data_IF_868792035244
#
_entry.id   IF_868792035244
#
_cell.length_a   1.000
_cell.length_b   1.000
_cell.length_c   1.000
_cell.angle_alpha   90.00
_cell.angle_beta   90.00
_cell.angle_gamma   90.00
#
_symmetry.space_group_name_H-M   'P 1'
#
loop_
_entity.id
_entity.type
_entity.pdbx_description
1 polymer ?
#
# COMPACT_ATOMS: atom_id res chain seq x y z
N UNK A 1 23.53 -27.30 -1.32
CA UNK A 1 24.13 -26.36 -2.29
C UNK A 1 24.11 -27.41 -3.62
N UNK A 2 24.59 -28.29 -3.14
CA UNK A 2 24.70 -29.85 -4.67
C UNK A 2 23.36 -29.71 -5.67
N UNK A 3 21.73 -29.45 -5.33
CA UNK A 3 21.10 -29.84 -5.79
C UNK A 3 20.97 -29.09 -6.46
N UNK A 4 21.04 -27.46 -6.17
CA UNK A 4 20.91 -26.18 -7.09
C UNK A 4 22.34 -26.15 -8.38
N UNK A 5 23.56 -26.25 -8.00
CA UNK A 5 24.65 -26.80 -8.89
C UNK A 5 24.41 -27.79 -10.19
N UNK A 6 23.74 -29.11 -9.75
CA UNK A 6 23.04 -29.89 -10.49
C UNK A 6 22.13 -29.24 -11.99
N UNK A 7 21.66 -28.05 -11.21
CA UNK A 7 20.52 -27.73 -12.61
C UNK A 7 20.96 -26.28 -13.27
N UNK A 8 22.55 -26.18 -13.22
CA UNK A 8 23.03 -25.38 -13.50
C UNK A 8 22.80 -23.81 -12.95
N UNK A 9 22.48 -23.55 -11.64
CA UNK A 9 21.74 -22.22 -10.88
C UNK A 9 22.95 -21.68 -10.24
N UNK A 10 23.19 -20.17 -10.11
CA UNK A 10 23.89 -19.60 -9.11
C UNK A 10 23.57 -18.99 -8.14
N UNK A 11 23.97 -20.07 -7.16
CA UNK A 11 23.61 -19.73 -5.88
C UNK A 11 23.94 -18.91 -5.06
N UNK A 12 23.34 -17.61 -4.87
CA UNK A 12 23.92 -16.26 -4.21
C UNK A 12 23.35 -16.51 -2.75
N UNK A 13 24.02 -16.29 -1.55
CA UNK A 13 23.50 -15.74 -0.45
C UNK A 13 23.88 -14.98 0.34
N UNK A 14 22.34 -14.32 1.19
CA UNK A 14 22.99 -13.48 2.00
C UNK A 14 23.05 -14.15 3.64
N UNK A 15 24.30 -13.70 4.26
CA UNK A 15 24.06 -14.31 5.57
C UNK A 15 25.21 -13.73 6.22
N UNK A 16 25.40 -13.50 7.68
CA UNK A 16 26.62 -12.81 8.44
C UNK A 16 27.65 -14.31 8.79
N UNK A 17 27.29 -15.31 8.82
CA UNK A 17 28.50 -16.40 8.69
C UNK A 17 28.59 -17.37 7.00
N UNK A 18 29.46 -16.09 6.72
CA UNK A 18 29.55 -16.94 5.41
C UNK A 18 30.09 -18.58 5.28
N UNK A 19 31.12 -18.95 6.32
CA UNK A 19 32.24 -19.84 6.57
C UNK A 19 30.93 -21.12 5.80
N UNK A 20 29.44 -20.74 6.68
CA UNK A 20 28.73 -21.99 6.56
C UNK A 20 28.12 -22.18 4.83
N UNK A 21 28.73 -21.36 3.64
CA UNK A 21 28.12 -21.34 2.52
C UNK A 21 29.35 -21.82 1.92
N UNK A 22 30.54 -22.39 1.74
CA UNK A 22 31.31 -22.89 0.89
C UNK A 22 31.10 -23.19 -0.29
N UNK A 23 29.79 -23.38 -0.32
CA UNK A 23 29.21 -24.29 -1.73
C UNK A 23 28.56 -23.02 -2.65
N UNK A 24 28.32 -22.04 -2.30
CA UNK A 24 27.57 -21.37 -2.88
C UNK A 24 28.72 -20.68 -4.25
N UNK A 25 27.69 -19.76 -4.91
CA UNK A 25 28.38 -19.23 -6.23
C UNK A 25 29.52 -17.68 -5.34
N UNK A 26 28.60 -17.34 -4.60
CA UNK A 26 28.91 -15.66 -4.08
C UNK A 26 28.39 -15.80 -2.80
N UNK A 27 28.50 -14.81 -1.73
CA UNK A 27 28.35 -14.81 -0.39
C UNK A 27 28.38 -12.95 0.11
N UNK A 28 27.06 -13.01 0.50
CA UNK A 28 26.59 -10.71 0.40
C UNK A 28 26.66 -11.17 1.68
N UNK A 29 27.73 -10.68 2.53
CA UNK A 29 28.37 -10.23 4.21
C UNK A 29 27.46 -9.36 4.71
N UNK A 30 26.51 -9.62 5.49
CA UNK A 30 25.82 -8.83 6.37
C UNK A 30 26.53 -8.77 7.76
N UNK A 31 26.45 -7.07 8.58
CA UNK A 31 26.42 -7.90 9.84
C UNK A 31 25.68 -8.80 10.45
N UNK A 32 26.10 -9.15 11.86
CA UNK A 32 25.21 -9.99 12.64
C UNK A 32 24.32 -8.87 13.64
N UNK A 33 23.10 -9.18 13.44
CA UNK A 33 21.97 -8.26 14.48
C UNK A 33 21.66 -9.25 15.45
N UNK A 34 20.32 -8.83 16.34
CA UNK A 34 19.37 -9.20 17.09
C UNK A 34 18.85 -10.03 16.00
N UNK A 35 18.20 -11.46 16.98
CA UNK A 35 17.57 -12.23 15.39
C UNK A 35 16.13 -11.43 15.60
N UNK A 36 15.57 -10.86 16.17
CA UNK A 36 14.43 -10.41 15.86
C UNK A 36 14.40 -9.07 14.35
N UNK A 37 15.68 -8.90 14.15
CA UNK A 37 15.91 -7.80 13.23
C UNK A 37 16.77 -8.39 11.80
N UNK A 38 16.81 -9.79 11.85
CA UNK A 38 18.18 -10.58 10.91
C UNK A 38 17.54 -10.39 9.16
N UNK A 39 15.82 -10.15 8.94
CA UNK A 39 15.47 -9.93 8.24
C UNK A 39 15.20 -9.09 7.14
N UNK A 40 15.94 -7.25 8.21
CA UNK A 40 15.82 -6.62 7.71
C UNK A 40 17.23 -6.24 6.90
N UNK A 41 18.45 -6.81 7.22
CA UNK A 41 19.75 -6.17 6.91
C UNK A 41 19.75 -7.56 5.60
N UNK A 42 19.02 -8.44 5.41
CA UNK A 42 18.83 -9.33 4.34
C UNK A 42 18.11 -8.88 3.78
N UNK A 43 16.89 -8.23 3.58
CA UNK A 43 15.84 -7.39 2.78
C UNK A 43 16.89 -6.20 2.21
N UNK A 44 17.54 -5.41 3.22
CA UNK A 44 18.17 -4.18 2.25
C UNK A 44 19.36 -4.97 1.38
N UNK A 45 20.40 -5.86 2.00
CA UNK A 45 21.24 -6.58 1.18
C UNK A 45 20.26 -7.04 -0.47
N UNK A 46 19.55 -7.32 -0.34
CA UNK A 46 18.81 -8.12 -1.26
C UNK A 46 18.12 -7.08 -2.39
N UNK A 47 17.71 -5.76 -1.75
CA UNK A 47 17.50 -4.74 -2.78
C UNK A 47 18.44 -4.28 -3.11
N UNK A 48 19.88 -3.75 -2.89
CA UNK A 48 20.70 -2.99 -3.14
C UNK A 48 21.27 -4.11 -4.76
N UNK A 49 21.05 -5.50 -3.95
CA UNK A 49 21.61 -6.05 -5.30
C UNK A 49 21.25 -6.26 -6.30
N UNK A 50 19.68 -6.75 -6.01
CA UNK A 50 18.75 -6.36 -7.34
C UNK A 50 19.02 -5.15 -7.85
N UNK A 51 19.09 -3.85 -7.30
CA UNK A 51 19.25 -2.93 -8.15
C UNK A 51 20.66 -2.79 -8.65
N UNK A 52 21.67 -2.75 -8.47
CA UNK A 52 22.95 -3.03 -9.06
C UNK A 52 22.99 -4.17 -10.33
N UNK A 53 22.19 -5.17 -10.40
CA UNK A 53 21.99 -5.90 -11.20
C UNK A 53 21.35 -5.65 -11.95
N UNK A 54 20.51 -4.39 -11.69
CA UNK A 54 19.22 -4.13 -12.84
C UNK A 54 20.06 -2.78 -13.62
N UNK A 55 20.67 -2.31 -13.05
CA UNK A 55 22.14 -0.98 -13.64
C UNK A 55 23.26 -2.01 -14.47
N UNK A 56 23.42 -3.04 -14.01
CA UNK A 56 24.53 -3.87 -14.98
C UNK A 56 23.47 -3.97 -15.99
N UNK A 57 22.49 -4.44 -16.06
CA UNK A 57 21.56 -4.75 -17.62
C UNK A 57 21.63 -3.74 -17.85
N UNK A 58 21.45 -2.41 -17.28
CA UNK A 58 20.97 -0.92 -18.19
C UNK A 58 21.91 -0.78 -18.53
N UNK A 59 23.14 -1.02 -18.38
CA UNK A 59 24.42 -0.29 -18.92
C UNK A 59 24.93 -1.06 -20.13
N UNK A 60 24.37 -2.64 -20.04
CA UNK A 60 24.47 -3.10 -21.45
C UNK A 60 24.05 -2.89 -22.84
N UNK A 61 23.15 -1.54 -22.52
CA UNK A 61 22.37 -1.33 -23.77
C UNK A 61 23.23 0.37 -24.26
N UNK A 62 24.30 0.43 -23.17
CA UNK A 62 24.94 1.84 -23.79
C UNK A 62 25.60 1.99 -25.20
N UNK A 63 26.01 0.71 -26.18
CA UNK A 63 26.32 0.59 -27.45
C UNK A 63 25.33 1.21 -28.07
N UNK A 64 23.66 0.26 -27.82
CA UNK A 64 22.77 0.41 -28.47
C UNK A 64 22.10 2.42 -28.33
N UNK A 65 22.50 2.69 -27.39
CA UNK A 65 22.03 4.38 -27.37
C UNK A 65 23.62 4.85 -28.16
N UNK A 66 24.30 4.22 -27.90
CA UNK A 66 25.52 5.55 -28.96
C UNK A 66 25.25 4.98 -30.24
N UNK A 67 24.64 3.98 -30.94
CA UNK A 67 24.16 3.60 -31.92
C UNK A 67 22.99 5.09 -32.66
N UNK A 68 22.10 4.64 -32.03
CA UNK A 68 21.28 6.19 -31.63
C UNK A 68 21.32 7.20 -31.36
N UNK A 69 22.49 7.62 -30.97
CA UNK A 69 22.98 9.17 -30.35
C UNK A 69 23.15 9.51 -32.19
N UNK A 70 24.21 8.53 -32.83
CA UNK A 70 24.68 8.68 -34.35
C UNK A 70 23.56 8.48 -35.18
N UNK A 71 22.49 8.04 -34.91
CA UNK A 71 21.59 8.15 -36.11
C UNK A 71 20.53 9.43 -35.64
N UNK A 72 20.75 9.95 -34.65
CA UNK A 72 19.96 11.31 -34.17
C UNK A 72 20.99 12.87 -34.79
N UNK A 73 22.38 12.43 -34.91
CA UNK A 73 23.23 13.61 -35.17
C UNK A 73 23.09 13.36 -36.86
N UNK A 74 22.99 12.09 -37.44
CA UNK A 74 22.95 12.39 -39.32
C UNK A 74 21.47 12.74 -39.32
N UNK A 75 20.36 12.98 -38.41
CA UNK A 75 19.50 13.42 -38.82
C UNK A 75 19.39 14.80 -39.29
N UNK A 76 20.62 15.78 -38.88
CA UNK A 76 20.66 16.62 -39.26
C UNK A 76 21.00 17.52 -40.73
N UNK A 77 21.51 16.38 -41.28
CA UNK A 77 21.07 16.51 -42.70
C UNK A 77 20.54 16.12 -43.50
N UNK A 78 20.87 16.09 -45.17
CA UNK A 78 20.03 15.65 -46.04
C UNK A 78 19.93 14.29 -45.68
N UNK A 79 18.34 13.74 -46.18
CA UNK A 79 17.39 12.26 -46.02
C UNK A 79 18.68 11.44 -46.89
N UNK A 80 19.11 12.03 -48.14
CA UNK A 80 19.87 10.80 -48.77
C UNK A 80 21.32 10.19 -48.56
N UNK A 81 21.83 11.28 -47.75
CA UNK A 81 23.03 11.09 -46.85
C UNK A 81 23.39 10.47 -45.34
N UNK A 82 22.03 9.90 -44.97
CA UNK A 82 21.62 9.67 -44.04
C UNK A 82 22.20 8.40 -43.57
N UNK A 83 22.58 7.26 -44.23
CA UNK A 83 22.60 6.08 -44.45
C UNK A 83 24.36 5.98 -44.27
N UNK A 84 24.86 6.60 -45.11
CA UNK A 84 26.47 6.63 -45.37
C UNK A 84 27.00 7.32 -44.29
N UNK A 85 26.24 8.77 -43.28
CA UNK A 85 26.74 9.37 -42.14
C UNK A 85 26.62 8.21 -41.00
N UNK A 86 25.78 7.33 -40.95
CA UNK A 86 25.42 6.32 -40.05
C UNK A 86 26.40 5.63 -39.91
N UNK A 87 26.96 4.88 -41.26
CA UNK A 87 27.74 4.30 -41.50
C UNK A 87 28.98 4.20 -41.00
N UNK A 88 29.40 5.32 -41.18
CA UNK A 88 30.92 6.13 -41.42
C UNK A 88 31.14 5.98 -39.30
N UNK A 89 29.85 6.22 -38.57
CA UNK A 89 30.46 6.42 -37.49
C UNK A 89 29.61 5.21 -36.36
N UNK A 90 28.79 4.27 -36.64
CA UNK A 90 28.32 3.32 -35.96
C UNK A 90 29.68 2.07 -35.78
N UNK A 91 30.66 1.76 -36.40
CA UNK A 91 30.98 -0.20 -36.74
C UNK A 91 31.63 0.35 -35.10
N UNK A 92 31.99 1.03 -34.09
CA UNK A 92 32.80 0.79 -32.60
C UNK A 92 31.11 -0.21 -32.34
N UNK A 93 30.19 0.81 -31.82
CA UNK A 93 28.98 0.73 -30.72
C UNK A 93 28.44 -0.84 -31.59
N UNK A 94 28.38 -0.96 -32.73
CA UNK A 94 27.98 -1.77 -33.39
C UNK A 94 28.59 -3.42 -33.06
N UNK A 95 30.03 -2.62 -33.65
CA UNK A 95 30.62 -4.31 -32.75
C UNK A 95 31.11 -4.79 -31.64
N UNK A 96 30.41 -3.83 -30.55
CA UNK A 96 30.39 -4.10 -29.02
C UNK A 96 28.97 -4.89 -28.52
N UNK A 97 28.08 -4.73 -29.59
CA UNK A 97 26.68 -5.24 -29.23
C UNK A 97 26.91 -6.58 -29.51
N UNK A 98 27.63 -6.74 -31.19
CA UNK A 98 27.47 -8.10 -31.37
C UNK A 98 28.45 -9.28 -31.10
N UNK A 99 29.55 -8.68 -30.44
CA UNK A 99 30.47 -9.30 -29.47
C UNK A 99 29.78 -9.80 -28.30
N UNK A 100 28.82 -8.69 -27.46
CA UNK A 100 28.10 -9.07 -26.52
C UNK A 100 27.10 -10.18 -26.76
N UNK A 101 26.70 -10.41 -27.70
CA UNK A 101 26.04 -10.98 -28.47
C UNK A 101 26.25 -12.28 -28.42
N UNK A 102 27.32 -12.59 -29.42
CA UNK A 102 28.10 -14.16 -28.94
C UNK A 102 28.87 -14.28 -27.80
N UNK A 103 29.19 -13.50 -26.97
CA UNK A 103 29.13 -14.06 -25.62
C UNK A 103 27.85 -14.49 -24.65
N UNK A 104 27.08 -14.31 -25.20
CA UNK A 104 25.76 -14.87 -24.56
C UNK A 104 25.23 -13.22 -23.25
N UNK A 105 25.74 -12.42 -23.23
CA UNK A 105 25.98 -11.04 -22.41
C UNK A 105 24.29 -10.52 -22.54
N UNK A 106 23.11 -10.54 -22.91
CA UNK A 106 21.73 -10.58 -23.39
C UNK A 106 20.89 -11.63 -23.24
N UNK A 107 21.72 -12.79 -22.75
CA UNK A 107 20.47 -14.30 -22.33
C UNK A 107 19.77 -13.29 -21.38
N UNK A 108 18.15 -13.84 -21.92
CA UNK A 108 17.58 -13.36 -20.43
C UNK A 108 17.01 -12.00 -20.49
N UNK A 109 17.74 -11.21 -20.71
CA UNK A 109 17.44 -9.72 -20.53
C UNK A 109 17.03 -9.36 -21.68
N UNK A 110 17.51 -9.35 -22.98
CA UNK A 110 17.08 -8.80 -24.33
C UNK A 110 16.08 -10.49 -25.30
N UNK A 111 15.16 -10.09 -25.70
CA UNK A 111 14.13 -10.92 -26.10
C UNK A 111 15.02 -11.64 -27.43
N UNK A 112 14.93 -12.46 -27.95
CA UNK A 112 15.39 -13.21 -29.03
C UNK A 112 15.66 -12.75 -30.34
N UNK A 113 13.81 -12.21 -30.57
CA UNK A 113 13.43 -11.28 -31.68
C UNK A 113 14.09 -9.68 -31.96
N UNK A 114 14.27 -9.15 -30.93
CA UNK A 114 15.15 -8.09 -30.72
C UNK A 114 16.24 -8.26 -30.84
N UNK A 115 16.73 -8.96 -30.37
CA UNK A 115 18.14 -9.43 -30.84
C UNK A 115 18.75 -9.76 -32.16
N UNK A 116 17.50 -10.53 -32.54
CA UNK A 116 17.73 -11.18 -34.17
C UNK A 116 17.47 -9.84 -34.95
N UNK A 117 16.49 -9.45 -35.03
CA UNK A 117 15.70 -8.12 -35.42
C UNK A 117 17.31 -7.26 -36.27
N UNK A 118 18.06 -6.59 -34.72
CA UNK A 118 18.80 -5.83 -34.60
C UNK A 118 20.79 -6.49 -35.34
N UNK A 119 20.51 -7.48 -34.88
CA UNK A 119 21.85 -8.24 -36.09
C UNK A 119 21.52 -8.40 -36.79
N UNK A 120 20.32 -8.36 -37.83
CA UNK A 120 20.10 -7.93 -39.49
C UNK A 120 20.16 -6.69 -39.63
N UNK A 121 19.61 -5.44 -38.39
CA UNK A 121 19.63 -4.22 -39.68
C UNK A 121 20.92 -3.47 -39.32
N UNK A 122 21.42 -4.00 -38.76
CA UNK A 122 22.97 -3.39 -38.54
C UNK A 122 23.91 -4.11 -39.47
N UNK A 123 23.48 -5.33 -40.08
CA UNK A 123 24.30 -5.66 -41.13
C UNK A 123 23.92 -4.83 -42.82
N UNK A 124 23.06 -4.36 -42.59
CA UNK A 124 22.70 -3.18 -43.27
C UNK A 124 23.12 -1.67 -43.17
N UNK A 125 23.39 -1.74 -42.16
CA UNK A 125 23.70 -0.29 -41.64
C UNK A 125 24.84 0.08 -41.80
N UNK A 126 26.03 -1.22 -41.20
CA UNK A 126 27.56 -1.34 -41.80
C UNK A 126 28.02 -1.22 -43.17
N UNK A 127 26.79 -1.55 -43.83
CA UNK A 127 27.02 -1.70 -45.24
C UNK A 127 27.55 -3.59 -45.82
N UNK A 128 27.67 -4.44 -44.67
CA UNK A 128 28.09 -5.92 -45.05
C UNK A 128 26.84 -6.68 -45.48
N UNK A 129 25.87 -5.48 -46.27
CA UNK A 129 24.58 -6.69 -46.59
C UNK A 129 24.11 -5.77 -47.52
N UNK A 130 23.73 -6.44 -48.90
CA UNK A 130 22.94 -5.48 -49.76
C UNK A 130 21.80 -4.82 -49.62
N UNK A 131 21.10 -3.97 -50.05
CA UNK A 131 20.05 -3.34 -49.51
C UNK A 131 19.51 -3.76 -51.02
N UNK A 132 19.87 -5.00 -51.87
CA UNK A 132 18.82 -5.65 -52.53
C UNK A 132 17.94 -7.02 -51.91
N UNK A 133 19.10 -7.16 -50.77
CA UNK A 133 18.69 -8.27 -50.46
C UNK A 133 17.32 -8.20 -48.86
N UNK A 134 17.11 -6.49 -48.83
CA UNK A 134 16.63 -6.34 -47.92
C UNK A 134 14.91 -6.85 -47.72
N UNK A 135 14.32 -6.76 -48.71
CA UNK A 135 12.87 -7.57 -49.06
C UNK A 135 12.60 -8.54 -48.52
N UNK A 136 13.58 -9.58 -48.41
CA UNK A 136 14.23 -11.03 -48.46
C UNK A 136 13.99 -11.32 -46.82
N UNK A 137 14.42 -10.48 -46.33
CA UNK A 137 14.26 -10.63 -44.71
C UNK A 137 13.84 -9.99 -44.19
N UNK A 138 13.24 -8.64 -44.65
CA UNK A 138 12.03 -7.46 -43.95
C UNK A 138 11.19 -7.12 -44.50
N UNK A 139 10.98 -7.82 -45.85
CA UNK A 139 9.28 -8.10 -46.58
C UNK A 139 9.11 -6.58 -46.60
N UNK A 140 9.70 -5.56 -47.07
CA UNK A 140 10.02 -4.19 -47.11
C UNK A 140 10.77 -4.24 -48.18
N UNK A 141 10.75 -3.05 -48.98
CA UNK A 141 11.99 -2.29 -50.23
C UNK A 141 13.05 -1.86 -49.49
N UNK A 142 14.10 -2.76 -49.76
CA UNK A 142 15.45 -2.00 -49.60
C UNK A 142 16.08 -0.72 -49.95
N UNK A 143 15.62 0.49 -49.09
CA UNK A 143 15.79 2.24 -49.19
C UNK A 143 16.94 2.12 -48.13
N UNK A 144 17.72 3.44 -48.15
CA UNK A 144 18.29 4.07 -47.12
C UNK A 144 17.54 4.29 -45.66
N UNK A 145 16.62 5.41 -46.37
CA UNK A 145 15.99 5.42 -45.48
C UNK A 145 15.20 4.38 -44.77
N UNK A 146 14.32 3.67 -44.93
CA UNK A 146 14.00 2.00 -44.29
C UNK A 146 15.01 1.43 -43.78
N UNK A 147 16.17 1.44 -43.74
CA UNK A 147 16.94 0.99 -42.59
C UNK A 147 17.18 1.70 -41.51
N UNK A 148 17.43 3.26 -41.70
CA UNK A 148 17.42 3.92 -40.57
C UNK A 148 16.37 4.00 -39.67
N UNK A 149 15.06 4.20 -40.35
CA UNK A 149 13.81 3.82 -39.70
C UNK A 149 13.78 2.85 -38.94
N UNK A 150 13.90 1.62 -39.17
CA UNK A 150 13.80 0.49 -38.97
C UNK A 150 15.04 -0.17 -37.96
N UNK A 151 15.89 0.51 -37.79
CA UNK A 151 16.88 0.37 -36.88
C UNK A 151 16.60 1.27 -35.68
N UNK A 152 15.82 2.26 -36.07
CA UNK A 152 15.55 3.43 -35.00
C UNK A 152 14.08 2.51 -33.78
N UNK A 153 13.68 2.23 -34.85
CA UNK A 153 12.66 1.41 -34.17
C UNK A 153 13.19 0.28 -33.25
N UNK A 154 13.69 -0.54 -34.02
CA UNK A 154 14.36 -1.67 -32.82
C UNK A 154 15.30 -1.24 -31.89
N UNK A 155 16.31 -0.27 -32.00
CA UNK A 155 17.39 -0.14 -30.83
C UNK A 155 16.12 0.48 -29.56
N UNK A 156 15.16 1.81 -29.93
CA UNK A 156 14.37 1.56 -29.21
C UNK A 156 13.31 0.89 -28.20
N UNK A 157 12.72 -0.39 -28.74
CA UNK A 157 12.48 -1.45 -28.59
C UNK A 157 13.64 -2.23 -27.36
N UNK A 158 14.50 -2.56 -28.35
CA UNK A 158 16.09 -3.09 -27.29
C UNK A 158 16.24 -2.67 -25.90
N UNK A 159 16.47 -1.08 -26.50
CA UNK A 159 16.77 -0.38 -25.12
C UNK A 159 15.74 -0.38 -23.66
N UNK A 160 14.60 -0.13 -24.14
CA UNK A 160 13.29 -0.24 -23.15
C UNK A 160 13.24 -1.42 -22.82
N UNK A 161 13.89 -1.90 -23.59
CA UNK A 161 13.52 -3.96 -22.91
C UNK A 161 14.99 -4.08 -21.71
N UNK A 162 15.98 -3.69 -21.96
CA UNK A 162 16.98 -3.39 -20.90
C UNK A 162 16.86 -2.75 -20.05
N UNK A 163 16.21 -1.50 -20.63
CA UNK A 163 16.32 -0.47 -19.11
C UNK A 163 14.90 -0.79 -18.14
N UNK A 164 13.78 -1.67 -19.22
CA UNK A 164 12.99 -1.75 -17.88
C UNK A 164 13.15 -2.38 -16.36
N UNK A 165 14.05 -3.54 -16.32
CA UNK A 165 14.56 -4.36 -15.22
C UNK A 165 14.59 -3.15 -13.85
N UNK A 166 15.44 -1.71 -13.98
CA UNK A 166 15.28 -0.36 -13.42
C UNK A 166 14.28 -0.17 -12.79
N UNK A 167 13.11 -0.06 -13.26
CA UNK A 167 11.95 0.73 -13.52
C UNK A 167 11.33 -0.54 -12.34
N UNK A 168 11.10 -1.46 -12.64
CA UNK A 168 10.51 -3.15 -12.26
C UNK A 168 11.38 -3.49 -11.06
N UNK A 169 12.07 -3.52 -10.03
CA UNK A 169 12.78 -3.22 -9.37
C UNK A 169 12.55 -2.14 -8.63
N UNK A 170 12.61 -0.92 -8.70
CA UNK A 170 11.79 0.39 -7.98
C UNK A 170 10.69 0.06 -7.78
N UNK A 171 9.42 -0.61 -8.54
CA UNK A 171 8.03 -0.65 -8.32
C UNK A 171 8.39 -1.78 -7.20
N UNK A 172 8.89 -2.64 -7.48
CA UNK A 172 8.75 -4.03 -6.35
C UNK A 172 9.45 -3.44 -4.68
N UNK A 173 10.62 -2.65 -4.68
CA UNK A 173 10.93 -2.00 -3.47
C UNK A 173 9.86 -0.98 -2.73
N UNK A 174 9.56 -0.26 -4.04
CA UNK A 174 8.23 0.61 -3.19
C UNK A 174 6.91 -0.74 -2.82
N UNK A 175 6.38 -1.77 -3.46
CA UNK A 175 5.48 -2.80 -3.02
C UNK A 175 6.08 -3.33 -1.72
N UNK A 176 6.96 -3.50 -1.77
CA UNK A 176 7.66 -4.02 -0.08
C UNK A 176 7.67 -3.03 0.73
N UNK A 177 8.07 -1.80 0.54
CA UNK A 177 8.16 -0.97 1.40
C UNK A 177 7.01 0.20 1.64
N UNK A 178 5.70 -0.16 0.90
CA UNK A 178 4.31 0.38 1.31
C UNK A 178 3.39 -0.62 1.53
N UNK A 179 3.87 -2.39 1.15
CA UNK A 179 2.78 -3.13 1.51
C UNK A 179 3.19 -3.57 2.98
N UNK A 180 4.00 -2.99 4.09
CA UNK A 180 3.87 -3.10 5.21
C UNK A 180 3.09 -1.57 6.10
N UNK A 181 2.69 -0.99 5.21
CA UNK A 181 1.88 0.04 5.97
C UNK A 181 0.12 -0.35 5.68
N UNK A 182 0.03 -2.11 5.31
CA UNK A 182 -1.27 -2.37 5.81
C UNK A 182 -1.44 -1.96 7.86
N UNK A 183 -1.43 -1.31 8.25
CA UNK A 183 -2.17 -0.79 8.91
C UNK A 183 -3.76 -1.36 9.64
N UNK A 184 -4.35 -1.76 8.47
CA UNK A 184 -4.97 -2.64 8.83
C UNK A 184 -5.22 -3.71 9.50
N UNK A 185 -4.22 -4.54 9.35
CA UNK A 185 -4.06 -5.87 10.18
C UNK A 185 -3.59 -5.58 11.82
N UNK A 186 -2.83 -4.64 11.89
CA UNK A 186 -2.91 -3.89 12.80
C UNK A 186 -4.23 -3.22 13.68
N UNK A 187 -5.02 -2.94 13.46
CA UNK A 187 -6.01 -2.55 13.70
C UNK A 187 -7.21 -3.60 14.03
N UNK A 188 -7.42 -4.65 13.73
CA UNK A 188 -7.66 -6.08 13.71
C UNK A 188 -7.23 -6.66 14.54
N UNK A 189 -6.12 -6.18 15.27
CA UNK A 189 -6.03 -6.67 16.48
C UNK A 189 -5.67 -6.00 17.78
N UNK A 190 -6.48 -5.32 17.42
CA UNK A 190 -7.44 -4.12 18.79
C UNK A 190 -8.27 -5.07 19.38
N UNK A 191 -8.31 -5.37 20.92
CA UNK A 191 -9.47 -5.90 21.49
C UNK A 191 -10.58 -5.86 21.65
N UNK A 192 -11.09 -4.48 21.41
CA UNK A 192 -12.34 -4.13 21.31
C UNK A 192 -12.91 -4.35 19.76
N UNK A 193 -12.24 -4.24 18.54
CA UNK A 193 -12.46 -4.74 17.30
C UNK A 193 -12.33 -6.30 17.45
N UNK A 194 -11.73 -6.91 17.78
CA UNK A 194 -12.15 -8.57 18.55
C UNK A 194 -13.37 -8.39 18.58
N UNK A 195 -13.54 -7.99 19.81
CA UNK A 195 -15.03 -8.03 20.54
C UNK A 195 -16.26 -8.02 19.68
N UNK A 196 -15.82 -6.54 18.85
CA UNK A 196 -16.70 -5.98 17.89
C UNK A 196 -17.26 -7.50 16.84
N UNK A 197 -16.16 -8.15 15.85
CA UNK A 197 -16.18 -9.44 15.41
C UNK A 197 -16.74 -10.15 15.86
N UNK A 198 -16.45 -10.70 17.05
CA UNK A 198 -16.80 -12.07 18.17
C UNK A 198 -18.52 -11.98 18.43
N UNK A 199 -18.94 -10.43 18.43
CA UNK A 199 -20.46 -10.47 18.43
C UNK A 199 -20.96 -10.92 17.36
N UNK A 200 -20.28 -11.01 15.91
CA UNK A 200 -20.61 -11.24 14.90
C UNK A 200 -20.65 -10.18 13.77
N UNK A 201 -20.95 -9.43 14.25
CA UNK A 201 -20.09 -7.99 13.33
C UNK A 201 -19.13 -8.57 11.56
N UNK A 202 -19.57 -8.60 10.86
CA UNK A 202 -18.80 -8.91 9.61
C UNK A 202 -17.50 -8.04 8.95
N UNK A 203 -16.62 -8.38 9.35
CA UNK A 203 -15.56 -7.72 8.59
C UNK A 203 -15.35 -7.03 7.38
N UNK A 204 -16.22 -7.07 6.76
CA UNK A 204 -16.20 -6.39 5.33
C UNK A 204 -16.87 -5.82 5.33
N UNK A 205 -18.09 -5.15 6.94
CA UNK A 205 -19.15 -4.17 7.24
C UNK A 205 -18.27 -3.51 8.07
N UNK A 206 -16.94 -3.27 8.24
CA UNK A 206 -16.46 -2.43 9.23
C UNK A 206 -15.61 -1.41 8.41
N UNK A 207 -15.82 -0.16 8.25
CA UNK A 207 -15.37 0.95 7.61
C UNK A 207 -13.73 1.24 8.21
N UNK A 208 -12.74 1.87 7.51
CA UNK A 208 -11.59 1.99 8.09
C UNK A 208 -11.79 3.19 9.34
N UNK A 209 -12.83 4.40 9.24
CA UNK A 209 -12.98 5.11 9.99
C UNK A 209 -13.43 4.38 11.32
N UNK A 210 -14.39 3.72 10.87
CA UNK A 210 -15.04 2.86 12.10
C UNK A 210 -14.23 2.24 12.90
N UNK A 211 -12.88 1.42 11.85
CA UNK A 211 -11.76 0.53 12.82
C UNK A 211 -10.80 1.54 13.43
N UNK A 212 -10.89 2.53 13.11
CA UNK A 212 -9.39 3.56 13.41
C UNK A 212 -10.38 4.04 15.37
N UNK A 213 -11.37 4.66 14.52
CA UNK A 213 -11.96 5.22 16.03
C UNK A 213 -12.22 4.06 17.14
N UNK A 214 -12.57 3.00 16.82
CA UNK A 214 -12.69 1.78 17.79
C UNK A 214 -10.98 1.57 18.58
N UNK A 215 -10.54 1.84 17.58
CA UNK A 215 -9.07 1.14 18.04
C UNK A 215 -8.26 2.44 18.79
N UNK A 216 -8.81 4.03 18.86
CA UNK A 216 -8.74 5.36 19.48
C UNK A 216 -9.17 4.76 20.64
N UNK A 217 -10.43 4.20 20.93
CA UNK A 217 -11.63 4.21 21.94
C UNK A 217 -10.47 3.03 23.15
N UNK A 218 -10.06 2.19 22.52
CA UNK A 218 -9.63 1.08 23.15
C UNK A 218 -9.03 1.39 24.97
N UNK A 219 -7.96 2.45 24.68
CA UNK A 219 -6.91 2.28 25.89
C UNK A 219 -8.57 2.84 27.05
N UNK A 220 -9.55 3.44 26.46
CA UNK A 220 -10.64 3.95 27.74
C UNK A 220 -11.25 2.86 28.20
N UNK A 221 -11.38 1.67 27.54
CA UNK A 221 -12.23 0.54 27.93
C UNK A 221 -11.57 -0.41 28.56
N UNK A 222 -12.28 -0.81 29.35
CA UNK A 222 -11.89 -1.89 31.09
C UNK A 222 -12.07 -3.34 30.23
N UNK A 223 -13.46 -3.17 30.12
CA UNK A 223 -14.15 -4.56 29.63
C UNK A 223 -15.10 -4.44 28.50
N UNK A 224 -15.41 -5.53 27.86
CA UNK A 224 -16.68 -5.59 27.41
C UNK A 224 -17.53 -6.56 27.76
N UNK A 225 -18.27 -6.32 28.39
CA UNK A 225 -19.47 -7.05 29.28
C UNK A 225 -21.14 -7.39 28.38
N UNK A 226 -21.34 -7.66 27.27
CA UNK A 226 -22.00 -7.87 26.32
C UNK A 226 -22.45 -6.93 25.31
N UNK A 227 -23.44 -7.53 24.31
CA UNK A 227 -23.10 -7.22 23.05
C UNK A 227 -25.33 -7.18 23.12
N UNK A 228 -25.49 -6.13 21.79
CA UNK A 228 -26.56 -6.40 20.79
C UNK A 228 -26.38 -6.24 19.24
N UNK A 229 -26.51 -7.10 18.73
CA UNK A 229 -26.33 -6.77 17.57
C UNK A 229 -27.76 -6.81 16.41
N UNK A 230 -27.85 -5.84 15.75
CA UNK A 230 -29.16 -5.34 15.02
C UNK A 230 -28.74 -5.19 13.24
N UNK A 231 -29.81 -5.95 12.82
CA UNK A 231 -30.05 -5.84 11.12
C UNK A 231 -30.88 -4.12 11.17
N UNK A 232 -30.94 -3.21 10.25
CA UNK A 232 -31.67 -2.45 9.60
C UNK A 232 -31.64 -2.60 8.18
N UNK A 233 -33.19 -2.09 7.82
CA UNK A 233 -33.68 -2.04 6.96
C UNK A 233 -34.42 -1.22 6.54
N UNK A 234 -34.01 -0.67 4.87
CA UNK A 234 -34.78 0.18 4.46
C UNK A 234 -33.11 1.48 4.25
N UNK A 235 -33.37 2.84 3.65
CA UNK A 235 -31.69 3.58 3.92
C UNK A 235 -32.62 4.80 5.63
N UNK A 236 -31.45 4.74 6.16
CA UNK A 236 -31.43 5.43 7.31
C UNK A 236 -31.69 6.99 7.41
N UNK A 237 -31.18 7.47 6.11
CA UNK A 237 -31.73 8.99 5.91
C UNK A 237 -33.14 9.07 5.61
N UNK A 238 -33.74 8.11 5.33
CA UNK A 238 -35.36 8.01 5.39
C UNK A 238 -35.81 7.81 6.66
N UNK A 239 -37.41 8.35 6.63
CA UNK A 239 -38.16 8.25 7.97
C UNK A 239 -38.78 6.53 8.17
N UNK A 240 -38.70 6.03 7.16
CA UNK A 240 -39.09 4.69 6.97
C UNK A 240 -37.77 3.29 7.34
N UNK A 241 -37.17 3.74 7.99
CA UNK A 241 -36.01 2.82 8.46
C UNK A 241 -36.28 1.89 9.48
N UNK A 242 -36.14 0.74 9.41
CA UNK A 242 -36.61 -0.13 10.03
C UNK A 242 -35.20 -1.12 11.37
N UNK A 243 -35.43 -1.55 12.44
CA UNK A 243 -34.07 -2.05 13.07
C UNK A 243 -34.91 -3.58 13.41
N UNK A 244 -33.89 -4.30 13.75
CA UNK A 244 -34.32 -5.76 14.18
C UNK A 244 -33.44 -6.57 15.40
N UNK A 245 -33.36 -6.81 16.00
CA UNK A 245 -32.29 -7.60 16.73
C UNK A 245 -31.84 -8.81 16.14
N UNK A 246 -30.87 -9.36 16.01
CA UNK A 246 -30.49 -10.43 15.44
C UNK A 246 -29.95 -11.58 16.53
N UNK A 247 -29.21 -10.57 17.19
CA UNK A 247 -28.20 -11.73 18.25
C UNK A 247 -28.06 -10.71 19.83
N UNK A 248 -27.90 -11.28 20.64
CA UNK A 248 -27.60 -10.81 22.29
C UNK A 248 -26.61 -11.84 22.68
N UNK A 249 -26.23 -11.25 23.41
CA UNK A 249 -24.77 -11.68 24.79
C UNK A 249 -24.32 -10.95 25.64
N UNK A 250 -24.04 -11.85 26.60
CA UNK A 250 -23.42 -11.22 27.94
C UNK A 250 -24.99 -10.09 28.72
N UNK A 251 -24.05 -9.29 29.01
CA UNK A 251 -25.13 -8.40 30.22
C UNK A 251 -26.39 -7.97 29.36
N UNK A 252 -26.78 -8.12 27.82
CA UNK A 252 -27.62 -7.94 27.19
C UNK A 252 -28.46 -9.18 26.93
N UNK A 253 -28.17 -10.46 27.15
CA UNK A 253 -28.92 -11.10 27.13
C UNK A 253 -30.55 -11.29 27.20
N UNK A 254 -30.49 -11.06 28.59
CA UNK A 254 -32.00 -10.77 28.91
C UNK A 254 -32.66 -9.65 28.82
N UNK A 255 -32.10 -8.94 28.44
CA UNK A 255 -32.56 -7.57 28.05
C UNK A 255 -33.62 -7.46 27.18
N UNK A 256 -34.71 -6.77 27.51
CA UNK A 256 -36.03 -6.27 26.14
C UNK A 256 -35.68 -5.70 25.27
N UNK A 257 -35.41 -5.84 24.05
CA UNK A 257 -35.18 -4.37 23.47
C UNK A 257 -36.29 -3.90 22.94
N UNK A 258 -36.19 -2.37 22.63
CA UNK A 258 -37.32 -1.73 22.28
C UNK A 258 -37.67 -2.36 21.13
N UNK A 259 -37.14 -2.27 19.85
CA UNK A 259 -36.84 -2.71 18.51
C UNK A 259 -38.25 -4.11 18.65
N UNK A 260 -37.82 -4.94 19.41
CA UNK A 260 -38.67 -5.91 19.46
C UNK A 260 -40.45 -5.63 19.88
N UNK A 261 -40.76 -4.38 19.67
CA UNK A 261 -42.16 -3.73 19.91
C UNK A 261 -42.30 -2.86 18.83
N UNK A 262 -41.32 -2.05 18.89
CA UNK A 262 -41.61 -0.69 17.96
C UNK A 262 -39.99 -0.74 17.00
N UNK A 263 -40.33 -1.53 15.52
CA UNK A 263 -39.08 -1.59 15.11
C UNK A 263 -38.91 -0.48 14.15
N UNK A 264 -39.33 0.58 14.46
CA UNK A 264 -38.77 1.75 13.89
C UNK A 264 -37.58 2.21 14.24
N UNK A 265 -36.52 2.62 13.23
CA UNK A 265 -35.41 3.31 13.78
C UNK A 265 -35.34 4.68 14.30
N UNK A 266 -34.90 4.79 15.69
CA UNK A 266 -35.16 6.13 16.47
C UNK A 266 -33.92 6.54 16.94
N UNK A 267 -33.10 7.98 17.37
CA UNK A 267 -32.85 8.27 18.20
C UNK A 267 -31.01 8.07 18.02
N UNK A 268 -30.44 7.42 19.11
CA UNK A 268 -29.14 7.67 18.75
C UNK A 268 -29.05 6.22 17.61
N UNK A 269 -29.66 4.93 17.38
CA UNK A 269 -29.43 4.14 16.76
C UNK A 269 -29.61 4.54 15.44
N UNK A 270 -30.86 5.86 14.72
CA UNK A 270 -31.04 6.35 13.53
C UNK A 270 -29.90 7.15 13.34
N UNK A 271 -29.45 7.53 14.52
CA UNK A 271 -27.91 8.76 14.28
C UNK A 271 -26.97 8.13 13.97
N UNK A 272 -26.45 6.70 14.32
CA UNK A 272 -25.23 6.51 14.07
C UNK A 272 -25.28 5.92 12.45
N UNK A 273 -26.54 5.31 12.12
CA UNK A 273 -26.71 4.86 11.15
C UNK A 273 -26.81 5.40 10.15
N UNK A 274 -27.25 6.57 10.08
CA UNK A 274 -27.46 7.62 8.93
C UNK A 274 -26.11 8.34 9.17
N UNK A 275 -25.72 8.91 10.17
CA UNK A 275 -23.44 9.56 9.78
C UNK A 275 -22.79 8.37 9.78
N UNK A 276 -22.65 7.07 9.95
CA UNK A 276 -22.54 5.74 9.76
C UNK A 276 -21.19 5.86 10.81
N UNK A 277 -21.04 6.68 12.08
CA UNK A 277 -19.80 7.35 12.65
C UNK A 277 -20.37 6.36 14.23
N UNK A 278 -18.92 5.64 14.41
CA UNK A 278 -19.15 4.80 15.97
C UNK A 278 -19.30 5.94 16.58
N UNK A 279 -20.10 5.79 18.20
CA UNK A 279 -20.83 6.40 19.06
C UNK A 279 -20.69 5.37 20.57
N UNK A 280 -20.16 6.69 21.69
CA UNK A 280 -20.17 6.19 22.83
C UNK A 280 -21.64 7.22 23.41
N UNK A 281 -22.30 6.26 23.85
CA UNK A 281 -23.39 6.37 24.68
C UNK A 281 -23.80 6.07 25.96
N UNK A 282 -24.33 7.09 27.09
CA UNK A 282 -24.84 6.69 28.26
C UNK A 282 -26.49 6.36 28.18
N UNK A 283 -27.06 5.59 28.41
CA UNK A 283 -28.31 5.18 28.84
C UNK A 283 -29.03 6.15 29.68
N UNK A 284 -29.80 6.90 29.34
CA UNK A 284 -30.69 7.73 29.85
C UNK A 284 -31.79 7.45 30.74
N UNK A 285 -31.80 6.35 30.90
CA UNK A 285 -32.93 5.55 31.98
C UNK A 285 -32.37 4.04 32.96
N UNK A 286 -31.42 3.52 32.26
CA UNK A 286 -30.67 2.47 33.04
C UNK A 286 -29.40 2.86 33.28
N UNK A 287 -28.45 3.74 32.59
CA UNK A 287 -27.28 4.64 33.00
C UNK A 287 -25.99 3.96 31.91
N UNK A 288 -26.37 2.52 31.94
CA UNK A 288 -25.42 1.48 31.28
C UNK A 288 -24.76 2.46 29.96
N UNK A 289 -23.26 1.68 29.51
CA UNK A 289 -22.54 2.41 28.58
C UNK A 289 -22.35 1.93 27.35
N UNK A 290 -22.44 1.96 26.34
CA UNK A 290 -22.53 1.19 24.83
C UNK A 290 -21.46 2.22 23.86
N UNK A 291 -21.06 1.47 23.00
CA UNK A 291 -20.44 2.10 22.47
C UNK A 291 -21.17 1.21 20.85
N UNK A 292 -21.81 2.11 19.99
CA UNK A 292 -22.81 2.10 18.45
C UNK A 292 -21.69 1.68 17.72
N UNK A 293 -22.19 0.91 17.09
CA UNK A 293 -21.00 0.57 15.86
C UNK A 293 -22.20 0.19 14.42
N UNK A 294 -21.48 1.32 13.77
CA UNK A 294 -22.40 1.17 12.31
C UNK A 294 -21.46 -0.30 11.45
N UNK A 295 -22.63 -1.10 11.17
CA UNK A 295 -22.12 -2.14 9.75
C UNK A 295 -23.01 -1.63 8.41
N UNK A 296 -21.94 -1.59 7.43
CA UNK A 296 -21.96 -0.99 6.35
C UNK A 296 -21.71 -1.20 5.39
N UNK A 297 -22.70 -1.78 4.14
CA UNK A 297 -22.17 -2.35 2.71
C UNK A 297 -22.90 -1.24 1.64
N UNK A 298 -22.10 -1.01 0.73
CA UNK A 298 -22.30 -0.44 -0.59
C UNK A 298 -22.55 1.47 -0.35
N UNK A 299 -22.26 1.96 0.72
CA UNK A 299 -22.72 2.92 1.31
C UNK A 299 -23.79 3.32 2.13
N UNK A 300 -24.38 2.34 2.45
CA UNK A 300 -25.33 2.07 3.36
C UNK A 300 -25.19 1.31 5.01
N UNK A 301 -26.07 1.98 5.86
CA UNK A 301 -26.14 1.09 7.36
C UNK A 301 -27.20 -0.07 7.01
N UNK A 302 -26.21 -1.35 7.08
CA UNK A 302 -27.59 -2.85 7.12
C UNK A 302 -27.72 -2.80 8.36
N UNK A 303 -26.56 -2.87 9.01
CA UNK A 303 -26.57 -3.46 10.94
C UNK A 303 -26.10 -2.21 11.87
N UNK A 304 -26.28 -2.58 13.08
CA UNK A 304 -25.55 -1.54 14.10
C UNK A 304 -25.72 -2.99 15.21
N UNK A 305 -23.88 -2.89 15.51
CA UNK A 305 -23.58 -3.37 16.70
C UNK A 305 -23.22 -2.83 18.30
N UNK A 306 -24.07 -3.02 19.46
CA UNK A 306 -24.06 -2.35 20.19
C UNK A 306 -23.11 -3.23 21.36
N UNK A 307 -21.90 -2.44 21.62
CA UNK A 307 -21.24 -3.17 22.59
C UNK A 307 -21.42 -2.55 23.87
N UNK A 308 -21.97 -3.68 25.22
CA UNK A 308 -21.79 -2.64 26.31
C UNK A 308 -20.22 -2.84 26.61
N UNK A 309 -19.77 -1.41 27.77
CA UNK A 309 -19.01 -1.66 28.13
C UNK A 309 -18.78 -0.85 29.11
N UNK A 310 -17.45 -1.03 29.99
CA UNK A 310 -17.31 -0.72 31.40
C UNK A 310 -15.96 0.71 30.75
N UNK A 311 -16.09 1.61 31.17
CA UNK A 311 -14.61 2.58 30.57
C UNK A 311 -14.23 2.48 32.19
N UNK A 312 -13.15 3.29 31.79
CA UNK A 312 -11.98 3.24 32.85
C UNK A 312 -12.49 4.37 33.86
N UNK A 313 -12.36 4.69 34.90
CA UNK A 313 -12.63 5.34 35.86
C UNK A 313 -11.56 6.83 35.80
N UNK A 314 -10.39 6.76 35.40
CA UNK A 314 -9.85 7.81 34.77
C UNK A 314 -8.57 7.34 33.96
N UNK A 315 -8.14 8.41 33.12
CA UNK A 315 -6.73 8.18 32.57
C UNK A 315 -5.61 8.49 32.69
N UNK A 316 -4.85 8.74 32.16
CA UNK A 316 -3.77 10.19 31.57
C UNK A 316 -4.32 10.90 31.20
N UNK A 317 -3.79 12.26 31.22
CA UNK A 317 -3.85 13.07 30.23
C UNK A 317 -3.62 13.13 29.04
N UNK A 318 -2.58 12.70 28.61
CA UNK A 318 -1.97 11.98 27.35
C UNK A 318 -3.08 11.21 26.98
N UNK A 319 -3.23 10.02 27.51
CA UNK A 319 -3.79 8.65 26.78
C UNK A 319 -5.30 9.63 26.92
N UNK A 320 -6.30 10.08 27.35
CA UNK A 320 -7.35 10.91 27.14
C UNK A 320 -7.35 11.94 26.04
N UNK A 321 -5.99 12.91 26.34
CA UNK A 321 -6.01 13.48 25.17
C UNK A 321 -5.95 12.60 23.70
N UNK A 322 -5.52 11.34 23.27
CA UNK A 322 -5.26 10.82 21.75
C UNK A 322 -6.38 10.15 22.15
N UNK A 323 -7.33 9.31 22.98
CA UNK A 323 -8.99 9.04 22.75
C UNK A 323 -9.48 10.03 22.34
N UNK A 324 -10.01 11.15 23.16
CA UNK A 324 -11.02 12.48 22.35
C UNK A 324 -10.17 12.74 20.83
N UNK A 325 -9.10 12.91 20.39
CA UNK A 325 -8.64 13.21 19.04
C UNK A 325 -9.25 12.01 17.99
N UNK A 326 -8.94 11.23 18.75
CA UNK A 326 -9.53 9.41 17.73
C UNK A 326 -10.91 9.61 17.42
N UNK A 327 -11.65 10.02 18.48
CA UNK A 327 -13.02 10.16 18.86
C UNK A 327 -13.89 11.27 18.14
N UNK A 328 -14.64 11.54 17.23
CA UNK A 328 -15.31 12.52 16.52
C UNK A 328 -14.94 13.84 16.58
N UNK A 329 -13.49 13.78 16.27
CA UNK A 329 -12.39 15.20 17.08
C UNK A 329 -13.00 16.15 17.86
N UNK A 330 -13.23 15.48 19.15
CA UNK A 330 -14.08 15.73 20.08
C UNK A 330 -13.16 16.76 20.96
N UNK A 331 -11.70 16.01 20.95
CA UNK A 331 -10.79 16.94 21.42
C UNK A 331 -10.29 18.32 20.86
N UNK A 332 -10.81 18.62 19.78
CA UNK A 332 -10.45 19.97 19.16
C UNK A 332 -11.55 20.52 19.46
N UNK A 333 -12.68 20.32 19.16
CA UNK A 333 -14.22 21.18 19.68
C UNK A 333 -14.39 21.51 20.94
N UNK A 334 -13.84 20.49 21.74
CA UNK A 334 -13.28 21.27 23.31
C UNK A 334 -12.19 21.99 23.84
N UNK A 335 -11.15 21.78 23.21
CA UNK A 335 -10.01 22.68 23.18
C UNK A 335 -10.98 24.12 22.51
N UNK A 336 -11.40 24.64 21.15
CA UNK A 336 -11.97 25.75 20.89
C UNK A 336 -13.15 26.03 21.48
N UNK A 337 -14.04 25.36 22.15
CA UNK A 337 -14.63 25.57 23.01
C UNK A 337 -14.61 26.68 24.63
N UNK A 338 -13.54 25.87 25.07
CA UNK A 338 -12.69 26.64 26.21
C UNK A 338 -12.16 27.96 25.70
N UNK A 339 -10.90 27.36 24.75
CA UNK A 339 -10.38 29.47 24.50
C UNK A 339 -11.32 30.02 23.74
N UNK A 340 -13.12 30.12 23.88
CA UNK A 340 -13.19 31.17 23.73
C UNK A 340 -14.00 31.93 24.85
N UNK A 341 -13.37 31.49 25.97
CA UNK A 341 -13.34 32.18 27.12
C UNK A 341 -12.04 31.91 28.04
N UNK A 342 -11.60 31.22 27.72
CA UNK A 342 -10.64 31.02 28.68
C UNK A 342 -8.90 31.24 27.59
N UNK A 343 -7.74 31.68 28.37
CA UNK A 343 -6.58 32.23 27.58
C UNK A 343 -6.48 31.28 27.20
N UNK A 344 -5.95 29.95 27.96
CA UNK A 344 -5.14 28.64 27.21
C UNK A 344 -5.91 27.36 27.65
N UNK A 345 -6.03 26.45 27.25
CA UNK A 345 -6.56 25.21 26.81
C UNK A 345 -5.67 23.98 28.46
N UNK A 346 -6.01 24.05 29.32
CA UNK A 346 -5.44 23.09 30.43
C UNK A 346 -5.73 21.88 30.37
N UNK A 347 -5.02 20.70 29.63
CA UNK A 347 -5.15 19.42 29.04
C UNK A 347 -4.77 18.76 30.55
N UNK A 348 -4.06 19.51 31.81
CA UNK A 348 -4.14 18.66 33.19
C UNK A 348 -5.20 17.99 33.67
N UNK A 349 -6.05 18.75 33.43
CA UNK A 349 -7.73 18.58 33.77
C UNK A 349 -8.69 17.33 33.15
N UNK A 350 -8.22 17.13 31.69
CA UNK A 350 -8.60 15.93 31.56
C UNK A 350 -8.27 14.48 32.24
N UNK A 351 -7.57 15.02 33.14
CA UNK A 351 -7.43 13.32 33.94
C UNK A 351 -8.40 13.11 35.14
N UNK A 352 -8.71 14.55 35.53
CA UNK A 352 -9.90 14.62 36.59
C UNK A 352 -11.37 14.59 36.18
N UNK A 353 -11.35 14.13 34.43
CA UNK A 353 -12.92 14.27 34.41
C UNK A 353 -13.19 12.52 33.55
N UNK A 354 -13.96 11.96 34.23
CA UNK A 354 -14.34 10.56 33.93
C UNK A 354 -14.00 9.83 32.68
N UNK A 355 -13.33 9.46 31.58
CA UNK A 355 -13.52 9.38 30.48
C UNK A 355 -14.84 9.21 29.67
N UNK A 356 -15.78 8.67 30.48
CA UNK A 356 -17.38 8.56 29.89
C UNK A 356 -17.71 9.57 30.13
N UNK A 357 -17.82 10.50 30.68
CA UNK A 357 -18.31 11.87 30.77
C UNK A 357 -17.44 12.75 29.53
N UNK A 358 -16.51 12.73 29.70
CA UNK A 358 -15.93 13.44 28.51
C UNK A 358 -16.13 12.79 27.19
N UNK A 359 -16.84 11.66 26.94
CA UNK A 359 -17.02 10.93 25.74
C UNK A 359 -18.39 11.46 25.36
N UNK A 360 -19.18 11.93 26.54
CA UNK A 360 -20.79 11.57 26.20
C UNK A 360 -21.48 12.96 26.42
N UNK A 361 -20.95 13.91 27.54
CA UNK A 361 -21.45 15.37 27.51
C UNK A 361 -21.05 16.51 26.93
N UNK A 362 -22.22 17.15 26.77
CA UNK A 362 -21.95 18.76 25.54
C UNK A 362 -20.76 19.34 25.94
N UNK A 363 -19.83 19.49 24.34
CA UNK A 363 -18.81 19.94 24.67
C UNK A 363 -19.00 21.71 25.62
N UNK A 364 -20.31 22.01 25.65
CA UNK A 364 -20.04 23.59 26.13
C UNK A 364 -19.99 22.87 27.80
N UNK A 365 -20.95 22.29 28.12
CA UNK A 365 -21.20 21.33 29.47
C UNK A 365 -19.55 21.17 30.12
N UNK A 366 -18.69 20.49 29.22
CA UNK A 366 -17.49 20.19 29.23
C UNK A 366 -16.71 21.29 29.53
N UNK A 367 -16.72 22.36 28.60
CA UNK A 367 -15.76 23.28 28.61
C UNK A 367 -15.96 24.20 30.02
N UNK A 368 -17.03 24.60 30.91
CA UNK A 368 -17.57 24.77 31.84
C UNK A 368 -16.58 24.54 33.00
N UNK A 369 -15.88 23.17 33.19
CA UNK A 369 -15.04 22.40 34.04
C UNK A 369 -13.44 23.47 33.80
N UNK A 370 -13.51 23.73 33.06
CA UNK A 370 -12.01 24.61 32.29
C UNK A 370 -11.86 26.35 32.97
N UNK A 371 -13.45 26.54 33.51
CA UNK A 371 -13.22 27.54 33.96
C UNK A 371 -13.01 27.96 35.62
N UNK A 372 -12.10 28.75 35.40
CA UNK A 372 -11.22 29.44 36.70
C UNK A 372 -12.15 29.79 38.02
#
# INVERSE_FOLDING_TARGET
MAIYRAHRAAPIVITDTPERYSAALETLVVPSVMPELDFVLAAVAGHLFSYEAALAIDYSAFPLRQIRSVIEAATAFAPESLLERVMADIDVPATQFLDGLRAGNYDGTLTASSATLLASLLRYAMGSASLDDYELEHGALGVPSAVVVDLTAALTTAIEELTRPVDAIKHQAKTVTVGISRSDETLLRAEIVRQVIAAGTPRDSLTYRSLRTLVDLDPAVVSVVGYTRYRVEGDAATDNAKIFVVDKGGVAADLVSRAESDSRLRGTKHRVAEQREVTVVRGRTDGRTLIVIPEVKHGQCVGLTLLHVEFAPSLSSESMRAVLQGYQGRYGALRDAVTETEDSFDDTLLSQVAPIELLTDPVLVLADRWRA
#
